data_IF_957864088946
#
_entry.id   IF_957864088946
#
_cell.length_a   1.000
_cell.length_b   1.000
_cell.length_c   1.000
_cell.angle_alpha   90.00
_cell.angle_beta   90.00
_cell.angle_gamma   90.00
#
_symmetry.space_group_name_H-M   'P 1'
#
loop_
_entity.id
_entity.type
_entity.pdbx_description
1 polymer ?
#
# COMPACT_ATOMS: atom_id res chain seq x y z
N UNK A 1 -6.26 7.93 -4.36
CA UNK A 1 -7.39 8.14 -2.87
C UNK A 1 -7.75 7.23 -2.80
N UNK A 2 -8.27 5.65 -3.34
CA UNK A 2 -8.41 4.55 -3.06
C UNK A 2 -8.13 3.73 -2.00
N UNK A 3 -6.62 3.58 -1.90
CA UNK A 3 -5.60 3.09 -1.18
C UNK A 3 -5.61 3.85 0.52
N UNK A 4 -5.80 5.16 0.81
CA UNK A 4 -6.24 6.04 1.12
C UNK A 4 -7.83 5.72 2.61
N UNK A 5 -8.52 5.02 1.46
CA UNK A 5 -9.81 4.79 1.73
C UNK A 5 -9.68 3.43 2.50
N UNK A 6 -8.81 2.41 2.15
CA UNK A 6 -8.55 1.79 2.81
C UNK A 6 -7.81 1.22 3.63
N UNK A 7 -6.60 2.30 4.01
CA UNK A 7 -5.97 2.19 4.81
C UNK A 7 -6.66 3.40 6.21
N UNK A 8 -7.55 4.28 6.46
CA UNK A 8 -8.29 4.94 6.99
C UNK A 8 -9.35 3.64 7.82
N UNK A 9 -10.01 3.01 7.18
CA UNK A 9 -11.24 1.67 7.62
C UNK A 9 -9.72 0.49 7.97
N UNK A 10 -9.21 0.54 8.13
CA UNK A 10 -8.09 -0.45 8.41
C UNK A 10 -7.73 0.08 9.71
N UNK A 11 -7.42 1.47 9.98
CA UNK A 11 -6.54 2.06 11.02
C UNK A 11 -7.77 2.36 12.11
N UNK A 12 -9.18 2.70 11.50
CA UNK A 12 -10.43 3.01 12.48
C UNK A 12 -10.81 1.17 13.05
N UNK A 13 -10.76 0.50 12.05
CA UNK A 13 -11.08 -1.22 12.63
C UNK A 13 -10.02 -1.61 13.54
N UNK A 14 -8.98 -1.26 13.57
CA UNK A 14 -7.86 -2.01 14.31
C UNK A 14 -7.55 -0.83 15.42
N UNK A 15 -8.08 0.57 15.57
CA UNK A 15 -8.29 1.20 17.10
C UNK A 15 -9.25 0.30 17.83
N UNK A 16 -10.58 0.35 17.45
CA UNK A 16 -11.39 -0.31 17.51
C UNK A 16 -11.01 -1.48 18.74
N UNK A 17 -9.83 -2.12 18.12
CA UNK A 17 -9.48 -3.27 19.15
C UNK A 17 -8.93 -2.73 20.56
N UNK A 18 -8.30 -1.81 20.42
CA UNK A 18 -7.43 -1.11 21.43
C UNK A 18 -8.80 -0.58 22.51
N UNK A 19 -9.70 -0.64 22.51
CA UNK A 19 -11.10 -0.26 23.06
C UNK A 19 -11.59 -1.90 23.41
N UNK A 20 -10.90 -2.61 23.01
CA UNK A 20 -11.88 -4.16 23.57
C UNK A 20 -12.96 -4.31 22.91
N UNK A 21 -13.47 -3.62 21.86
CA UNK A 21 -14.58 -3.51 20.85
C UNK A 21 -14.29 -3.98 19.68
N UNK A 22 -13.71 -5.25 19.03
CA UNK A 22 -13.34 -5.70 18.32
C UNK A 22 -14.98 -6.28 17.15
N UNK A 23 -15.07 -5.80 15.67
CA UNK A 23 -16.38 -6.07 15.35
C UNK A 23 -16.09 -7.22 14.60
N UNK A 24 -15.03 -8.10 14.03
CA UNK A 24 -15.09 -8.78 13.60
C UNK A 24 -14.64 -10.36 14.00
N UNK A 25 -15.23 -10.55 15.36
CA UNK A 25 -14.53 -11.84 15.77
C UNK A 25 -15.03 -12.74 14.92
N UNK A 26 -13.72 -13.89 15.00
CA UNK A 26 -13.95 -15.12 14.51
C UNK A 26 -13.76 -15.29 12.50
N UNK A 27 -13.29 -14.10 11.79
CA UNK A 27 -12.94 -13.64 10.63
C UNK A 27 -11.78 -13.70 10.54
N UNK A 28 -10.43 -15.01 10.20
CA UNK A 28 -9.42 -14.97 10.42
C UNK A 28 -8.45 -14.31 9.50
N UNK A 29 -9.32 -14.13 8.36
CA UNK A 29 -8.36 -13.64 7.36
C UNK A 29 -8.38 -11.77 7.55
N UNK A 30 -9.32 -10.99 9.16
CA UNK A 30 -9.85 -10.10 8.91
C UNK A 30 -8.90 -9.60 10.74
N UNK A 31 -7.81 -10.58 11.03
CA UNK A 31 -7.79 -10.52 12.63
C UNK A 31 -6.94 -9.31 12.52
N UNK A 32 -6.92 -8.71 14.04
CA UNK A 32 -6.21 -7.84 14.22
C UNK A 32 -4.84 -7.49 13.75
N UNK A 33 -4.08 -8.30 13.94
CA UNK A 33 -2.68 -8.42 13.08
C UNK A 33 -2.65 -8.00 12.15
N UNK A 34 -3.61 -9.12 10.97
CA UNK A 34 -3.86 -8.66 9.47
C UNK A 34 -3.95 -7.53 9.03
N UNK A 35 -5.01 -6.32 9.83
CA UNK A 35 -5.19 -5.34 9.86
C UNK A 35 -4.76 -4.31 10.11
N UNK A 36 -3.63 -4.73 11.11
CA UNK A 36 -2.59 -3.69 11.20
C UNK A 36 -1.55 -3.31 10.45
N UNK A 37 -0.94 -4.56 9.98
CA UNK A 37 -0.19 -4.95 8.39
C UNK A 37 -0.71 -4.42 7.55
N UNK A 38 -2.21 -4.44 7.17
CA UNK A 38 -3.04 -3.92 5.65
C UNK A 38 -2.53 -2.45 6.22
N UNK A 39 -3.25 -1.48 7.16
CA UNK A 39 -3.33 -0.16 7.52
C UNK A 39 -2.07 0.28 7.39
N UNK A 40 -0.60 0.05 8.22
CA UNK A 40 1.09 0.17 8.00
C UNK A 40 1.06 0.67 6.62
N UNK A 41 0.93 -0.62 5.77
CA UNK A 41 1.35 -0.87 4.11
C UNK A 41 0.38 -0.02 3.33
N UNK A 42 -0.84 0.10 3.34
CA UNK A 42 -1.93 0.57 2.84
C UNK A 42 -1.72 1.93 2.21
N UNK A 43 -1.92 2.80 3.71
CA UNK A 43 -0.98 3.88 3.94
C UNK A 43 0.31 4.17 3.02
N UNK A 44 1.47 3.37 3.62
CA UNK A 44 2.65 4.21 2.96
C UNK A 44 3.04 3.93 2.05
N UNK A 45 2.90 2.65 0.87
CA UNK A 45 3.09 2.40 -0.10
C UNK A 45 1.73 2.51 -0.91
N UNK A 46 0.13 1.89 -0.58
CA UNK A 46 -0.69 2.23 -1.18
C UNK A 46 -0.91 3.49 -1.55
N UNK A 47 -0.78 4.61 -0.32
CA UNK A 47 -1.24 6.04 -0.09
C UNK A 47 0.07 7.23 -0.34
N UNK A 48 0.83 7.16 0.24
CA UNK A 48 2.10 8.00 0.18
C UNK A 48 3.11 8.00 -0.82
N UNK A 49 2.86 6.66 -1.61
CA UNK A 49 3.99 6.51 -3.00
C UNK A 49 2.52 6.63 -3.99
N UNK A 50 1.88 6.48 -4.35
CA UNK A 50 1.02 6.95 -5.29
C UNK A 50 0.75 8.90 -5.05
N UNK A 51 0.57 9.74 -4.06
CA UNK A 51 0.97 10.81 -4.04
C UNK A 51 2.09 10.96 -4.49
N UNK A 52 3.07 10.56 -3.97
CA UNK A 52 4.53 10.94 -4.14
C UNK A 52 5.11 11.18 -5.56
N UNK A 53 4.28 9.73 -6.48
CA UNK A 53 4.39 9.51 -7.81
C UNK A 53 3.90 9.93 -8.79
N UNK A 54 2.81 11.01 -8.10
CA UNK A 54 2.12 12.12 -8.43
C UNK A 54 2.72 13.47 -8.15
N UNK A 55 2.92 13.63 -7.11
CA UNK A 55 3.71 15.02 -7.40
C UNK A 55 5.11 14.98 -8.08
N UNK A 56 6.14 14.11 -8.02
CA UNK A 56 6.91 14.08 -9.05
C UNK A 56 6.55 14.46 -10.09
N UNK A 57 5.59 13.70 -11.38
CA UNK A 57 5.20 13.93 -12.39
C UNK A 57 4.51 15.43 -12.60
N UNK A 58 4.07 16.06 -11.39
CA UNK A 58 3.73 17.38 -11.30
C UNK A 58 4.78 18.17 -11.33
N UNK A 59 5.69 18.32 -10.41
CA UNK A 59 6.42 19.20 -9.99
C UNK A 59 7.92 19.05 -10.87
N UNK A 60 8.39 18.05 -11.15
CA UNK A 60 9.73 17.88 -11.93
C UNK A 60 9.47 18.73 -13.50
N UNK A 61 8.46 18.49 -13.83
CA UNK A 61 8.36 19.23 -14.88
C UNK A 61 8.21 20.48 -15.31
N UNK A 62 7.52 21.30 -14.06
CA UNK A 62 7.04 22.92 -14.16
C UNK A 62 8.68 23.17 -13.40
N UNK A 63 9.29 22.42 -12.98
CA UNK A 63 10.18 23.50 -11.94
C UNK A 63 11.45 23.41 -13.04
N UNK A 64 11.83 22.37 -13.97
CA UNK A 64 12.63 22.05 -14.84
C UNK A 64 12.49 22.97 -15.92
N UNK A 65 11.59 23.17 -16.52
CA UNK A 65 10.66 23.55 -17.87
C UNK A 65 10.80 22.38 -19.14
N UNK A 66 10.84 21.30 -18.41
CA UNK A 66 10.93 20.46 -19.72
C UNK A 66 10.02 19.05 -19.38
N UNK A 67 9.49 18.64 -20.04
CA UNK A 67 8.46 17.63 -20.50
C UNK A 67 8.96 16.40 -19.74
N UNK A 68 8.26 15.32 -19.22
CA UNK A 68 7.97 14.20 -18.72
C UNK A 68 8.76 13.18 -19.82
N UNK A 69 10.15 12.58 -19.47
CA UNK A 69 10.35 11.95 -20.79
C UNK A 69 9.76 10.87 -21.60
N UNK A 70 8.68 10.09 -20.95
CA UNK A 70 7.91 9.45 -21.10
C UNK A 70 6.39 8.98 -20.72
N UNK A 71 5.25 9.68 -20.81
CA UNK A 71 4.24 9.62 -20.45
C UNK A 71 3.32 7.63 -20.86
N UNK A 72 4.20 6.60 -21.30
CA UNK A 72 3.80 5.40 -21.49
C UNK A 72 4.51 4.87 -20.34
N UNK A 73 5.90 5.70 -20.57
CA UNK A 73 6.28 4.88 -18.93
C UNK A 73 5.94 5.23 -17.68
N UNK A 74 5.46 6.04 -17.45
CA UNK A 74 4.43 6.93 -16.69
C UNK A 74 3.34 6.01 -15.98
N UNK A 75 2.62 5.86 -16.85
CA UNK A 75 1.23 4.51 -17.06
C UNK A 75 1.92 3.60 -16.46
N UNK A 76 2.92 2.62 -17.41
CA UNK A 76 3.24 1.37 -16.68
C UNK A 76 4.29 1.36 -14.98
N UNK A 77 4.45 2.47 -15.05
CA UNK A 77 5.36 2.43 -13.44
C UNK A 77 4.14 2.88 -12.29
N UNK A 78 2.86 3.52 -12.58
CA UNK A 78 1.78 3.17 -12.15
C UNK A 78 0.95 2.52 -11.81
N UNK A 79 0.88 1.74 -13.06
CA UNK A 79 0.23 0.20 -13.25
C UNK A 79 1.07 -0.99 -12.57
N UNK A 80 2.09 -0.95 -12.74
CA UNK A 80 2.89 -2.03 -12.28
C UNK A 80 3.04 -1.45 -10.72
N UNK A 81 2.89 -0.22 -9.80
CA UNK A 81 3.11 -0.01 -8.39
C UNK A 81 1.65 -0.63 -8.03
N UNK A 82 0.68 -0.53 -8.48
CA UNK A 82 -0.59 -0.47 -8.17
C UNK A 82 -0.63 -1.96 -8.07
N UNK A 83 -0.10 -3.13 -8.88
CA UNK A 83 -0.42 -4.10 -9.18
C UNK A 83 0.21 -4.93 -7.75
N UNK A 84 1.55 -4.07 -7.74
CA UNK A 84 2.11 -4.99 -6.95
C UNK A 84 1.50 -4.32 -5.39
N UNK A 85 1.10 -3.22 -4.28
CA UNK A 85 0.30 -2.61 -4.05
C UNK A 85 -0.99 -3.74 -3.63
N UNK A 86 -1.34 -4.21 -5.12
CA UNK A 86 -2.75 -4.93 -4.56
C UNK A 86 -2.41 -6.69 -4.47
N UNK A 87 -1.33 -6.80 -4.67
CA UNK A 87 -0.67 -7.91 -4.60
C UNK A 87 0.11 -8.38 -2.98
N UNK A 88 0.90 -7.59 -2.85
CA UNK A 88 0.49 -7.05 -1.05
C UNK A 88 -0.78 -7.03 -0.43
N UNK A 89 -1.62 -6.33 -0.55
CA UNK A 89 -2.88 -6.53 0.55
C UNK A 89 -3.73 -7.74 0.20
N UNK A 90 -3.35 -8.82 -0.41
CA UNK A 90 -3.97 -10.28 -0.49
C UNK A 90 -3.32 -11.03 0.51
N UNK A 91 -1.56 -11.00 -0.29
CA UNK A 91 -0.96 -11.60 1.07
C UNK A 91 -0.92 -11.09 1.98
N UNK A 92 -1.07 -10.38 2.57
CA UNK A 92 -1.27 -10.22 3.95
C UNK A 92 -2.93 -10.11 4.75
N UNK A 93 -3.61 -10.39 3.44
CA UNK A 93 -4.37 -11.20 3.99
C UNK A 93 -4.52 -12.50 4.09
N UNK A 94 -3.66 -13.24 3.39
CA UNK A 94 -3.71 -14.54 3.15
C UNK A 94 -2.96 -14.75 5.11
N UNK A 95 -2.26 -14.04 5.49
CA UNK A 95 -1.34 -14.39 6.48
C UNK A 95 -0.12 -13.99 5.72
N UNK A 96 -0.01 -14.16 5.09
CA UNK A 96 1.55 -13.84 4.55
C UNK A 96 2.28 -13.06 4.21
N UNK A 97 3.17 -12.57 5.09
CA UNK A 97 3.73 -11.97 6.20
C UNK A 97 5.09 -11.86 6.47
N UNK A 98 6.03 -10.96 6.54
CA UNK A 98 7.64 -11.33 7.18
C UNK A 98 7.23 -10.45 8.31
N UNK A 99 8.14 -10.91 9.51
CA UNK A 99 8.03 -10.05 10.70
C UNK A 99 8.91 -9.01 11.16
N UNK A 100 9.00 -7.85 9.79
CA UNK A 100 9.73 -6.59 9.93
C UNK A 100 9.04 -5.54 9.63
N UNK A 101 8.68 -4.80 10.30
CA UNK A 101 7.68 -3.33 10.41
C UNK A 101 8.14 -2.38 9.03
N UNK A 102 7.41 -2.48 8.37
CA UNK A 102 7.63 -1.77 6.97
C UNK A 102 7.79 -2.61 5.82
N UNK A 103 8.34 -3.64 6.13
CA UNK A 103 8.46 -4.72 5.35
C UNK A 103 7.84 -6.03 5.35
N UNK A 104 6.09 -5.95 6.07
CA UNK A 104 5.67 -7.26 6.15
C UNK A 104 4.86 -7.93 4.49
N UNK A 105 5.90 -7.14 3.30
CA UNK A 105 5.20 -7.67 2.12
C UNK A 105 5.56 -9.30 1.86
N UNK A 106 4.65 -9.59 1.07
CA UNK A 106 4.97 -11.32 1.11
C UNK A 106 6.04 -11.34 0.43
N UNK A 107 7.16 -12.62 0.75
CA UNK A 107 8.22 -12.60 0.04
C UNK A 107 8.57 -12.77 -1.72
N UNK A 108 7.38 -13.17 -1.97
CA UNK A 108 7.39 -13.06 -3.41
C UNK A 108 6.91 -12.02 -4.45
N UNK A 109 6.45 -10.97 -3.61
CA UNK A 109 6.15 -9.44 -4.01
C UNK A 109 7.59 -8.78 -4.06
N UNK A 110 8.45 -9.09 -3.02
CA UNK A 110 10.01 -8.48 -2.57
C UNK A 110 10.36 -7.92 -4.11
N UNK A 111 10.45 -8.98 -4.67
CA UNK A 111 11.59 -9.38 -6.42
C UNK A 111 11.04 -8.18 -7.31
N UNK A 112 9.12 -8.15 -6.64
CA UNK A 112 8.65 -7.19 -8.40
C UNK A 112 8.93 -5.58 -7.97
N UNK A 113 8.91 -5.12 -6.27
CA UNK A 113 9.41 -3.91 -5.37
C UNK A 113 10.58 -3.52 -6.19
N UNK A 114 11.30 -4.25 -6.15
CA UNK A 114 12.98 -4.22 -6.51
C UNK A 114 13.22 -3.66 -7.93
N UNK A 115 12.67 -4.66 -8.83
CA UNK A 115 12.71 -4.58 -10.21
C UNK A 115 11.41 -3.03 -10.89
N UNK A 116 10.50 -2.93 -10.24
CA UNK A 116 9.65 -1.43 -10.82
C UNK A 116 10.46 -0.67 -10.02
#
# INVERSE_FOLDING_TARGET
MTWLGIAMVAGLLYSLQLLQHWPLPKIAVLSPGRIRMIHTNMIAFGFLTNGFLAMLYWTVPRLTGRRVASNALGWIILAAWNAIVAATYVGLHLGEAQAVEWGETPVWVDPLVVVG
#
